data_IF_626809411693
#
_entry.id   IF_626809411693
#
_cell.length_a   1.000
_cell.length_b   1.000
_cell.length_c   1.000
_cell.angle_alpha   90.00
_cell.angle_beta   90.00
_cell.angle_gamma   90.00
#
_symmetry.space_group_name_H-M   'P 1'
#
loop_
_entity.id
_entity.type
_entity.pdbx_description
1 polymer ?
#
# COMPACT_ATOMS: atom_id res chain seq x y z
N UNK A 1 64.27 6.60 13.68
CA UNK A 1 63.07 7.14 14.44
C UNK A 1 61.41 8.03 14.11
N UNK A 2 62.29 9.15 13.79
CA UNK A 2 60.96 10.18 13.17
C UNK A 2 60.37 9.43 11.82
N UNK A 3 60.73 9.10 10.55
CA UNK A 3 60.07 8.22 10.02
C UNK A 3 58.80 7.17 10.14
N UNK A 4 59.05 6.65 10.73
CA UNK A 4 58.07 5.62 11.47
C UNK A 4 56.77 6.08 12.53
N UNK A 5 57.46 7.19 13.48
CA UNK A 5 56.19 8.08 13.78
C UNK A 5 55.30 9.36 12.49
N UNK A 6 55.85 9.71 11.82
CA UNK A 6 55.42 10.47 10.45
C UNK A 6 54.06 9.23 10.28
N UNK A 7 55.10 8.01 9.54
CA UNK A 7 53.97 6.94 8.86
C UNK A 7 52.74 7.02 9.91
N UNK A 8 52.84 6.20 11.09
CA UNK A 8 51.61 6.05 11.85
C UNK A 8 50.93 7.40 11.99
N UNK A 9 51.10 8.37 12.24
CA UNK A 9 50.47 9.70 12.32
C UNK A 9 49.64 9.79 11.20
N UNK A 10 49.72 9.77 9.62
CA UNK A 10 49.45 9.81 8.32
C UNK A 10 48.33 8.40 8.91
N UNK A 11 48.88 7.63 9.02
CA UNK A 11 47.27 6.10 9.05
C UNK A 11 46.65 6.81 10.12
N UNK A 12 46.80 7.09 11.02
CA UNK A 12 45.83 7.84 12.01
C UNK A 12 45.03 8.48 11.51
N UNK A 13 45.42 9.42 11.01
CA UNK A 13 44.85 10.97 10.27
C UNK A 13 44.06 10.04 9.04
N UNK A 14 44.23 9.11 8.38
CA UNK A 14 43.36 8.49 7.63
C UNK A 14 42.65 7.91 8.09
N UNK A 15 42.54 6.47 9.06
CA UNK A 15 41.82 5.83 9.76
C UNK A 15 40.66 7.29 10.49
N UNK A 16 40.62 7.93 11.00
CA UNK A 16 40.03 9.19 11.70
C UNK A 16 38.96 9.42 10.23
N UNK A 17 40.10 9.69 9.15
CA UNK A 17 38.71 10.24 7.75
C UNK A 17 38.03 9.17 8.17
N UNK A 18 38.34 8.04 7.52
CA UNK A 18 37.22 7.27 7.09
C UNK A 18 36.52 6.82 8.06
N UNK A 19 36.98 6.75 9.87
CA UNK A 19 35.73 6.97 10.69
C UNK A 19 34.55 7.49 10.21
N UNK A 20 35.16 8.82 10.61
CA UNK A 20 34.01 10.27 10.04
C UNK A 20 33.05 10.09 8.76
N UNK A 21 33.91 9.33 7.68
CA UNK A 21 33.01 9.07 6.38
C UNK A 21 32.20 8.10 6.83
N UNK A 22 32.30 6.65 6.91
CA UNK A 22 31.87 5.54 7.40
C UNK A 22 30.25 6.19 8.31
N UNK A 23 30.41 6.67 9.37
CA UNK A 23 29.53 7.62 10.34
C UNK A 23 28.46 8.38 9.58
N UNK A 24 29.08 9.22 8.96
CA UNK A 24 28.55 10.21 8.15
C UNK A 24 27.24 9.76 7.07
N UNK A 25 28.20 7.93 6.37
CA UNK A 25 26.99 7.49 5.35
C UNK A 25 26.41 6.42 6.36
N UNK A 26 26.47 6.00 7.47
CA UNK A 26 25.76 5.17 8.65
C UNK A 26 24.70 6.08 8.83
N UNK A 27 25.04 7.67 9.05
CA UNK A 27 23.75 8.14 9.42
C UNK A 27 22.97 8.62 8.18
N UNK A 28 23.87 9.13 7.10
CA UNK A 28 22.47 8.95 5.57
C UNK A 28 21.95 7.62 5.40
N UNK A 29 22.13 6.66 5.40
CA UNK A 29 21.36 5.52 5.37
C UNK A 29 20.33 5.65 6.52
N UNK A 30 20.38 5.78 7.58
CA UNK A 30 19.49 5.92 8.64
C UNK A 30 18.27 6.53 8.11
N UNK A 31 18.57 8.12 8.08
CA UNK A 31 17.32 9.05 7.38
C UNK A 31 16.98 8.70 6.34
N UNK A 32 17.72 7.86 5.31
CA UNK A 32 16.71 7.56 4.06
C UNK A 32 16.31 6.38 4.23
N UNK A 33 16.18 5.30 5.04
CA UNK A 33 15.45 4.16 5.48
C UNK A 33 14.19 4.56 6.21
N UNK A 34 14.35 5.76 7.39
CA UNK A 34 13.03 6.43 7.82
C UNK A 34 12.30 7.30 7.26
N UNK A 35 12.77 7.98 5.93
CA UNK A 35 12.01 8.35 4.71
C UNK A 35 11.37 7.61 3.90
N UNK A 36 11.53 6.51 3.71
CA UNK A 36 11.21 5.43 3.13
C UNK A 36 10.04 4.71 3.81
N UNK A 37 10.11 4.55 5.09
CA UNK A 37 9.25 3.94 5.91
C UNK A 37 8.10 4.57 6.15
N UNK A 38 8.40 5.83 6.43
CA UNK A 38 7.12 6.81 6.20
C UNK A 38 6.44 7.35 5.22
N UNK A 39 7.20 7.36 4.37
CA UNK A 39 6.69 6.81 2.53
C UNK A 39 5.57 5.99 2.29
N UNK A 40 5.74 4.68 3.21
CA UNK A 40 5.30 3.84 3.16
C UNK A 40 4.11 3.51 3.86
N UNK A 41 4.51 4.13 5.16
CA UNK A 41 2.96 4.19 5.57
C UNK A 41 2.07 5.10 5.18
N UNK A 42 2.26 6.54 4.84
CA UNK A 42 1.43 7.19 3.98
C UNK A 42 1.06 6.06 2.27
N UNK A 43 1.31 5.40 1.98
CA UNK A 43 1.32 4.73 0.85
C UNK A 43 0.25 3.89 1.33
N UNK A 44 0.50 2.87 2.41
CA UNK A 44 -0.41 1.83 2.80
C UNK A 44 -1.68 2.54 3.51
N UNK A 45 -1.57 3.51 4.08
CA UNK A 45 -2.31 4.51 4.53
C UNK A 45 -3.63 4.83 3.48
N UNK A 46 -3.11 5.24 2.06
CA UNK A 46 -4.15 5.78 0.97
C UNK A 46 -4.81 4.48 0.70
N UNK A 47 -4.00 3.48 -0.24
CA UNK A 47 -4.52 1.80 -0.12
C UNK A 47 -5.64 1.99 0.85
N UNK A 48 -4.80 1.47 1.89
CA UNK A 48 -6.69 1.12 2.63
C UNK A 48 -7.87 1.98 2.55
N UNK A 49 -7.74 3.35 2.31
CA UNK A 49 -8.84 4.07 2.23
C UNK A 49 -9.61 3.96 0.89
N UNK A 50 -8.44 3.56 -0.47
CA UNK A 50 -9.15 3.20 -1.54
C UNK A 50 -9.88 1.85 -1.15
N UNK A 51 -9.29 0.89 -0.61
CA UNK A 51 -9.42 -0.43 -0.56
C UNK A 51 -11.32 -0.58 0.36
N UNK A 52 -11.26 0.62 1.03
CA UNK A 52 -12.72 0.63 1.50
C UNK A 52 -13.53 0.90 0.80
N UNK A 53 -13.51 2.36 0.06
CA UNK A 53 -14.10 3.11 -0.99
C UNK A 53 -14.53 1.99 -1.66
N UNK A 54 -13.51 1.03 -2.43
CA UNK A 54 -14.11 0.04 -3.78
C UNK A 54 -14.79 -1.18 -3.02
N UNK A 55 -14.44 -1.72 -1.40
CA UNK A 55 -15.33 -2.58 -0.61
C UNK A 55 -16.83 -2.31 -0.43
N UNK A 56 -17.04 -0.75 -0.35
CA UNK A 56 -18.48 0.15 -0.20
C UNK A 56 -19.20 -0.56 -1.58
N UNK A 57 -18.76 0.43 -2.49
CA UNK A 57 -18.80 0.01 -4.37
C UNK A 57 -19.32 -1.32 -4.06
N UNK A 58 -18.29 -2.35 -4.16
CA UNK A 58 -18.71 -3.77 -4.80
C UNK A 58 -19.71 -3.92 -4.13
N UNK A 59 -20.50 -4.25 -2.25
CA UNK A 59 -21.62 -4.20 -1.69
C UNK A 59 -22.45 -3.38 -2.18
N UNK A 60 -22.32 -2.52 -2.44
CA UNK A 60 -23.64 -1.24 -2.81
C UNK A 60 -23.98 -2.26 -4.32
N UNK A 61 -23.19 -2.08 -5.27
CA UNK A 61 -23.29 -3.17 -6.79
C UNK A 61 -23.82 -4.51 -5.90
N UNK A 62 -23.51 -5.00 -5.73
CA UNK A 62 -24.04 -6.87 -5.26
C UNK A 62 -25.28 -6.86 -4.38
N UNK A 63 -26.26 -5.77 -3.85
CA UNK A 63 -26.72 -5.58 -3.06
C UNK A 63 -27.87 -4.87 -4.69
N UNK A 64 -27.55 -4.23 -5.59
CA UNK A 64 -28.33 -3.83 -6.33
C UNK A 64 -28.48 -5.18 -7.40
N UNK A 65 -27.79 -5.82 -7.57
CA UNK A 65 -28.03 -6.81 -8.69
C UNK A 65 -29.14 -8.12 -7.86
N UNK A 66 -29.18 -8.22 -6.59
CA UNK A 66 -29.63 -9.35 -5.80
C UNK A 66 -31.11 -8.86 -5.78
N UNK A 67 -31.06 -7.55 -5.48
CA UNK A 67 -32.53 -6.91 -4.71
C UNK A 67 -33.31 -6.69 -6.02
N UNK A 68 -33.04 -5.64 -6.93
CA UNK A 68 -33.47 -5.42 -8.52
C UNK A 68 -32.86 -5.86 -9.42
N UNK A 69 -32.30 -6.71 -10.14
CA UNK A 69 -31.65 -7.46 -11.34
C UNK A 69 -32.35 -8.96 -11.40
N UNK A 70 -32.02 -9.55 -10.04
CA UNK A 70 -32.24 -10.75 -9.88
C UNK A 70 -33.50 -11.17 -9.38
N UNK A 71 -34.25 -10.76 -8.61
CA UNK A 71 -35.32 -10.75 -8.04
C UNK A 71 -36.53 -10.83 -9.39
N UNK A 72 -36.59 -11.97 -9.35
CA UNK A 72 -37.78 -12.20 -11.17
C UNK A 72 -38.98 -11.75 -10.27
N UNK A 73 -39.80 -11.35 -10.14
CA UNK A 73 -41.30 -10.87 -10.20
C UNK A 73 -42.24 -10.78 -11.47
N UNK A 74 -43.13 -12.01 -11.20
CA UNK A 74 -44.04 -12.04 -12.58
C UNK A 74 -44.57 -11.30 -12.52
N UNK A 75 -44.62 -10.78 -13.84
CA UNK A 75 -45.49 -9.80 -14.34
C UNK A 75 -47.02 -9.81 -14.73
N UNK A 76 -47.91 -8.85 -14.63
CA UNK A 76 -49.44 -9.35 -14.28
C UNK A 76 -49.68 -10.28 -15.56
N UNK A 77 -48.78 -9.68 -16.85
CA UNK A 77 -49.20 -10.24 -18.26
C UNK A 77 -49.01 -12.22 -17.78
N UNK A 78 -47.98 -12.63 -16.93
CA UNK A 78 -47.79 -13.78 -16.66
C UNK A 78 -48.83 -14.64 -16.12
N UNK A 79 -49.64 -13.98 -15.17
CA UNK A 79 -50.59 -14.48 -14.48
C UNK A 79 -52.16 -14.75 -15.24
N UNK A 80 -52.23 -13.41 -16.13
CA UNK A 80 -52.85 -13.69 -17.06
C UNK A 80 -53.12 -14.61 -18.06
N UNK A 81 -51.99 -15.39 -18.33
CA UNK A 81 -51.80 -16.09 -19.05
C UNK A 81 -52.76 -17.80 -18.38
N UNK A 82 -52.78 -17.66 -17.38
CA UNK A 82 -53.80 -18.92 -17.06
C UNK A 82 -54.77 -18.84 -17.08
N UNK A 83 -56.15 -19.56 -16.84
CA UNK A 83 -57.35 -19.84 -17.15
C UNK A 83 -58.18 -19.17 -17.98
N UNK A 84 -57.27 -18.93 -18.96
CA UNK A 84 -57.68 -18.66 -20.79
C UNK A 84 -58.62 -19.45 -21.05
N UNK A 85 -58.70 -20.47 -21.27
CA UNK A 85 -59.84 -21.51 -21.76
C UNK A 85 -60.48 -22.60 -20.88
N UNK A 86 -61.63 -23.02 -21.01
CA UNK A 86 -62.24 -23.98 -20.39
C UNK A 86 -62.44 -25.10 -20.91
N UNK A 87 -61.54 -26.28 -20.54
CA UNK A 87 -61.63 -27.73 -21.00
C UNK A 87 -62.91 -28.31 -21.42
#
# INVERSE_FOLDING_TARGET
IDERQKINNTQKNFDKIWEQYANALAKQAIITEQKIEENNRQIRFHLADENKKLAKQQNEYQNYLNTILYRSTPTAAFYEQFNTTSR
#
